data_IF_044759759395
#
_entry.id   IF_044759759395
#
_cell.length_a   1.000
_cell.length_b   1.000
_cell.length_c   1.000
_cell.angle_alpha   90.00
_cell.angle_beta   90.00
_cell.angle_gamma   90.00
#
_symmetry.space_group_name_H-M   'P 1'
#
loop_
_entity.id
_entity.type
_entity.pdbx_description
1 polymer ?
#
# COMPACT_ATOMS: atom_id res chain seq x y z
N UNK A 1 19.42 6.20 9.44
CA UNK A 1 18.96 6.11 7.98
C UNK A 1 17.45 5.50 8.44
N UNK A 2 16.09 6.37 7.96
CA UNK A 2 14.86 5.88 8.74
C UNK A 2 14.43 4.98 7.41
N UNK A 3 13.73 3.56 7.76
CA UNK A 3 13.65 2.64 7.58
C UNK A 3 12.33 2.84 7.48
N UNK A 4 11.41 2.96 7.75
CA UNK A 4 9.77 3.37 8.53
C UNK A 4 9.36 3.00 7.44
N UNK A 5 8.43 2.00 7.61
CA UNK A 5 6.98 1.96 6.46
C UNK A 5 6.13 2.31 7.54
N UNK A 6 5.28 3.09 6.53
CA UNK A 6 3.97 3.74 7.09
C UNK A 6 2.78 2.78 6.64
N UNK A 7 1.71 2.00 7.66
CA UNK A 7 1.04 1.21 6.87
C UNK A 7 -0.20 1.66 7.04
N UNK A 8 -1.20 1.95 6.46
CA UNK A 8 -2.49 2.53 6.61
C UNK A 8 -3.57 1.16 5.98
N UNK A 9 -4.34 1.43 6.92
CA UNK A 9 -5.83 0.11 6.80
C UNK A 9 -6.94 1.30 6.79
N UNK A 10 -7.79 1.12 5.03
CA UNK A 10 -8.68 1.98 5.03
C UNK A 10 -9.63 1.20 4.58
N UNK A 11 -11.24 1.89 5.09
CA UNK A 11 -12.20 0.68 5.56
C UNK A 11 -13.27 1.85 4.13
N UNK A 12 -13.87 1.35 3.43
CA UNK A 12 -15.25 1.57 2.56
C UNK A 12 -16.49 1.68 3.89
N UNK A 13 -17.54 2.26 4.11
CA UNK A 13 -18.28 1.89 4.50
C UNK A 13 -19.41 2.36 4.26
N UNK A 14 -20.33 1.48 3.90
CA UNK A 14 -21.95 0.69 3.35
C UNK A 14 -22.53 0.74 4.44
N UNK A 15 -23.03 1.87 5.04
CA UNK A 15 -24.24 1.65 5.54
C UNK A 15 -25.18 0.29 5.76
N UNK A 16 -25.64 0.03 4.29
CA UNK A 16 -26.33 -1.07 4.28
C UNK A 16 -26.42 -2.19 4.46
N UNK A 17 -24.68 -2.39 4.48
CA UNK A 17 -24.06 -3.86 5.10
C UNK A 17 -23.14 -3.71 5.83
N UNK A 18 -23.33 -4.33 7.02
CA UNK A 18 -22.57 -4.50 8.20
C UNK A 18 -21.73 -5.43 8.17
N UNK A 19 -21.96 -6.63 6.93
CA UNK A 19 -21.20 -7.92 6.25
C UNK A 19 -20.50 -7.46 5.34
N UNK A 20 -20.16 -6.01 4.53
CA UNK A 20 -19.65 -5.51 3.78
C UNK A 20 -18.70 -4.55 3.93
N UNK A 21 -17.91 -4.61 5.33
CA UNK A 21 -17.24 -3.58 5.38
C UNK A 21 -15.53 -3.75 4.45
N UNK A 22 -15.04 -3.66 3.24
CA UNK A 22 -14.30 -3.68 2.65
C UNK A 22 -13.05 -2.97 3.40
N UNK A 23 -11.87 -3.86 3.23
CA UNK A 23 -10.67 -3.19 3.95
C UNK A 23 -9.53 -3.22 2.43
N UNK A 24 -8.60 -2.03 2.58
CA UNK A 24 -7.95 -2.22 2.16
C UNK A 24 -6.54 -2.10 2.81
N UNK A 25 -5.03 -2.77 2.30
CA UNK A 25 -3.96 -2.56 3.21
C UNK A 25 -3.15 -1.45 2.09
N UNK A 26 -2.81 -0.97 2.72
CA UNK A 26 -1.44 0.09 1.73
C UNK A 26 0.03 0.17 2.89
N UNK A 27 0.93 0.38 2.10
CA UNK A 27 2.27 0.70 2.71
C UNK A 27 2.54 1.93 1.86
N UNK A 28 3.37 2.85 2.58
CA UNK A 28 3.97 4.04 2.37
C UNK A 28 5.60 3.60 2.55
N UNK A 29 6.13 2.78 1.52
CA UNK A 29 7.57 2.41 1.42
C UNK A 29 8.52 3.28 2.15
N UNK A 30 10.06 2.74 2.11
CA UNK A 30 10.94 3.70 2.68
C UNK A 30 11.19 4.81 1.87
N UNK A 31 11.15 4.62 0.72
CA UNK A 31 11.57 5.73 -0.12
C UNK A 31 10.71 7.11 -0.18
N UNK A 32 9.16 6.45 -0.46
CA UNK A 32 8.31 7.67 0.19
C UNK A 32 8.11 8.25 1.26
N UNK A 33 8.50 7.23 2.39
CA UNK A 33 8.86 8.13 3.81
C UNK A 33 9.81 8.91 3.96
N UNK A 34 11.03 8.85 2.97
CA UNK A 34 12.49 9.58 3.34
C UNK A 34 11.82 10.79 2.31
N UNK A 35 11.17 10.50 1.34
CA UNK A 35 10.80 11.76 0.34
C UNK A 35 9.77 12.69 1.13
N UNK A 36 9.22 12.30 2.65
CA UNK A 36 8.32 13.24 3.12
C UNK A 36 6.73 12.85 2.25
N UNK A 37 6.45 11.75 1.55
CA UNK A 37 5.47 11.44 0.98
C UNK A 37 4.14 11.16 1.67
N UNK A 38 4.54 10.48 3.26
CA UNK A 38 3.25 10.07 3.86
C UNK A 38 2.06 11.02 4.08
N UNK A 39 2.06 12.00 4.26
CA UNK A 39 0.59 12.55 4.43
C UNK A 39 0.01 13.16 2.93
N UNK A 40 0.80 13.36 2.15
CA UNK A 40 0.52 13.20 0.22
C UNK A 40 -0.07 12.20 -0.16
N UNK A 41 0.19 10.85 0.38
CA UNK A 41 -0.74 9.71 0.21
C UNK A 41 -1.72 9.38 1.06
N UNK A 42 -1.62 9.63 2.53
CA UNK A 42 -3.02 9.27 3.41
C UNK A 42 -3.75 10.58 2.77
N UNK A 43 -3.67 11.95 2.92
CA UNK A 43 -4.82 12.81 1.61
C UNK A 43 -5.33 12.26 0.70
N UNK A 44 -4.65 11.38 -0.17
CA UNK A 44 -5.54 11.05 -0.98
C UNK A 44 -6.89 10.02 -0.95
N UNK A 45 -6.39 9.54 0.44
CA UNK A 45 -7.39 8.58 0.24
C UNK A 45 -8.76 8.98 1.33
N UNK A 46 -8.28 10.13 2.23
CA UNK A 46 -9.14 10.90 2.97
C UNK A 46 -10.00 11.90 2.66
N UNK A 47 -9.49 12.49 0.90
CA UNK A 47 -10.10 13.15 0.39
C UNK A 47 -11.10 11.98 -0.36
N UNK A 48 -11.03 11.21 -1.16
CA UNK A 48 -11.72 10.09 -1.66
C UNK A 48 -12.85 9.60 -0.69
N UNK A 49 -12.79 10.19 0.56
CA UNK A 49 -13.82 9.78 2.03
C UNK A 49 -13.60 7.94 2.17
N UNK A 50 -12.29 7.62 2.03
CA UNK A 50 -12.17 6.17 2.49
C UNK A 50 -11.54 6.80 4.30
N UNK A 51 -11.97 5.38 5.15
CA UNK A 51 -12.05 5.85 6.58
C UNK A 51 -10.74 5.05 7.23
N UNK A 52 -9.81 5.58 7.43
CA UNK A 52 -9.17 5.47 7.98
C UNK A 52 -8.70 4.64 9.84
N UNK A 53 -8.67 3.73 9.88
CA UNK A 53 -8.97 2.39 11.23
C UNK A 53 -7.46 1.74 11.49
N UNK A 54 -6.39 1.87 10.78
CA UNK A 54 -5.37 1.66 11.29
C UNK A 54 -4.39 2.39 11.17
N UNK A 55 -3.53 2.42 11.49
CA UNK A 55 -1.91 3.63 10.96
C UNK A 55 -0.65 3.53 12.01
N UNK A 56 0.15 2.54 11.51
CA UNK A 56 1.62 2.30 12.31
C UNK A 56 3.00 2.52 11.73
N UNK A 57 3.56 3.05 11.88
CA UNK A 57 5.14 3.58 11.85
C UNK A 57 5.95 2.57 12.52
N UNK A 58 6.73 1.67 11.59
CA UNK A 58 7.57 0.48 12.25
C UNK A 58 8.61 0.42 11.05
N UNK A 59 9.82 -0.10 11.74
CA UNK A 59 10.80 -0.96 10.75
C UNK A 59 10.16 -2.40 10.20
N UNK A 60 10.19 -2.36 9.20
CA UNK A 60 10.24 -4.11 9.09
C UNK A 60 10.90 -5.48 9.13
N UNK A 61 10.58 -6.33 10.05
CA UNK A 61 11.94 -7.22 9.84
C UNK A 61 12.04 -8.28 8.49
N UNK A 62 12.94 -9.02 8.76
CA UNK A 62 13.49 -9.45 7.21
C UNK A 62 11.81 -10.50 7.22
N UNK A 63 11.78 -11.60 8.42
CA UNK A 63 10.57 -12.59 8.32
C UNK A 63 9.46 -11.80 7.88
N UNK A 64 9.09 -10.54 8.14
CA UNK A 64 7.59 -10.40 8.08
C UNK A 64 7.83 -10.04 6.37
N UNK A 65 8.62 -9.36 5.68
CA UNK A 65 8.87 -9.18 4.74
C UNK A 65 8.75 -10.12 3.75
N UNK A 66 9.66 -11.41 4.31
CA UNK A 66 9.60 -12.66 3.54
C UNK A 66 8.57 -13.07 3.47
N UNK A 67 6.98 -12.94 4.33
CA UNK A 67 6.11 -13.53 4.23
C UNK A 67 5.30 -12.64 3.34
N UNK A 68 5.21 -11.50 3.58
CA UNK A 68 4.82 -10.23 2.63
C UNK A 68 4.66 -10.89 0.99
N UNK A 69 5.99 -10.88 0.80
CA UNK A 69 6.25 -11.14 -0.69
C UNK A 69 6.69 -13.02 -1.23
N UNK A 70 5.82 -13.42 -0.18
CA UNK A 70 5.82 -15.35 -0.35
C UNK A 70 5.76 -15.24 -1.60
N UNK A 71 4.44 -14.99 -2.51
CA UNK A 71 4.03 -15.22 -4.21
C UNK A 71 5.49 -14.50 -4.96
N UNK A 72 6.51 -13.93 -4.53
CA UNK A 72 7.29 -13.36 -5.40
C UNK A 72 8.88 -14.00 -5.02
N UNK A 73 8.65 -15.14 -3.92
CA UNK A 73 9.90 -15.89 -3.44
C UNK A 73 10.40 -16.23 -5.16
N UNK A 74 10.22 -16.56 -5.64
CA UNK A 74 10.54 -17.02 -6.78
C UNK A 74 11.46 -16.62 -8.11
N UNK A 75 11.18 -15.06 -7.74
CA UNK A 75 11.54 -13.63 -8.48
C UNK A 75 13.42 -13.58 -8.22
N UNK A 76 13.88 -13.45 -9.33
CA UNK A 76 15.41 -12.91 -9.20
C UNK A 76 15.93 -12.10 -8.06
N UNK A 77 14.97 -11.00 -7.79
CA UNK A 77 14.65 -9.65 -6.90
C UNK A 77 14.47 -9.91 -6.06
N UNK A 78 13.95 -10.92 -5.37
CA UNK A 78 12.95 -10.93 -3.80
C UNK A 78 14.28 -10.83 -2.85
N UNK A 79 15.40 -11.65 -2.50
CA UNK A 79 16.19 -11.38 -1.68
C UNK A 79 16.46 -9.59 -1.57
N UNK A 80 17.06 -9.14 -2.71
CA UNK A 80 17.34 -7.67 -2.97
C UNK A 80 16.14 -6.45 -2.41
N UNK A 81 15.23 -7.21 -2.78
CA UNK A 81 13.63 -6.35 -2.05
C UNK A 81 13.94 -6.43 -0.76
N UNK A 82 13.80 -7.89 0.07
CA UNK A 82 13.80 -7.80 1.22
C UNK A 82 14.82 -7.14 1.81
N UNK A 83 16.45 -7.30 1.43
CA UNK A 83 17.16 -6.43 2.19
C UNK A 83 17.31 -4.81 2.08
N UNK A 84 16.40 -4.32 0.96
CA UNK A 84 16.51 -3.12 0.46
C UNK A 84 14.95 -2.00 1.72
N UNK A 85 14.47 -3.12 2.20
CA UNK A 85 13.44 -2.89 3.17
C UNK A 85 13.15 -3.18 4.28
N UNK A 86 14.32 -3.96 4.66
CA UNK A 86 14.50 -4.49 6.27
C UNK A 86 15.93 -3.76 6.89
N UNK A 87 16.59 -3.36 6.06
CA UNK A 87 18.07 -2.98 6.21
C UNK A 87 18.60 -1.97 5.66
N UNK A 88 17.22 -1.06 4.96
CA UNK A 88 17.50 0.62 4.29
C UNK A 88 18.35 0.41 3.26
N UNK A 89 19.45 -0.56 2.89
CA UNK A 89 20.66 -0.80 2.41
C UNK A 89 19.83 -0.64 0.77
N UNK A 90 20.29 0.75 0.33
CA UNK A 90 19.69 1.48 -0.99
C UNK A 90 21.31 0.76 -1.95
N UNK A 91 21.63 -0.69 -2.22
CA UNK A 91 22.46 -0.87 -3.39
C UNK A 91 21.80 -1.18 -4.46
N UNK A 92 22.71 0.34 -5.09
CA UNK A 92 22.11 0.10 -6.46
C UNK A 92 22.26 -0.94 -7.94
N UNK A 93 21.83 -1.79 -7.68
CA UNK A 93 21.76 -3.32 -8.42
C UNK A 93 20.57 -2.45 -9.39
N UNK A 94 20.50 -2.25 -10.24
CA UNK A 94 19.66 -1.83 -11.02
C UNK A 94 18.83 -3.30 -11.58
N UNK A 95 17.86 -2.97 -11.09
CA UNK A 95 16.56 -4.20 -11.11
C UNK A 95 16.32 -3.96 -12.99
N UNK A 96 16.85 -5.29 -13.76
CA UNK A 96 16.76 -5.47 -15.31
C UNK A 96 15.69 -5.56 -15.40
N UNK A 97 15.17 -4.94 -16.71
CA UNK A 97 14.06 -4.61 -17.65
C UNK A 97 13.29 -6.01 -17.16
N UNK A 98 12.09 -6.16 -16.42
CA UNK A 98 11.45 -7.10 -17.37
C UNK A 98 9.42 -6.74 -16.75
N UNK A 99 9.34 -5.97 -17.99
CA UNK A 99 8.13 -5.56 -18.32
C UNK A 99 6.69 -6.69 -18.11
N UNK A 100 6.54 -7.31 -17.26
CA UNK A 100 5.83 -8.26 -17.14
C UNK A 100 3.99 -7.82 -16.79
N UNK A 101 3.48 -7.52 -18.10
CA UNK A 101 2.24 -7.85 -18.60
C UNK A 101 1.52 -8.35 -17.85
N UNK A 102 0.38 -8.06 -17.49
CA UNK A 102 -0.99 -8.61 -17.23
C UNK A 102 -2.27 -6.62 -17.20
N UNK A 103 -2.79 -6.88 -18.42
CA UNK A 103 -4.02 -5.91 -17.93
C UNK A 103 -4.60 -6.02 -16.70
N UNK A 104 -4.43 -5.11 -15.87
CA UNK A 104 -5.16 -4.92 -14.57
C UNK A 104 -6.02 -4.47 -14.44
N UNK A 105 -7.43 -5.23 -14.12
CA UNK A 105 -8.77 -4.83 -13.86
C UNK A 105 -9.44 -4.55 -12.26
N UNK A 106 -8.47 -4.39 -11.42
CA UNK A 106 -8.32 -4.26 -9.75
C UNK A 106 -7.96 -2.44 -9.55
N UNK A 107 -8.72 -1.92 -9.22
CA UNK A 107 -8.31 -0.86 -7.80
C UNK A 107 -7.39 -0.13 -8.89
N UNK A 108 -7.35 0.80 -9.46
CA UNK A 108 -6.67 1.49 -10.35
C UNK A 108 -5.60 2.39 -9.66
N UNK A 109 -5.54 2.55 -8.73
CA UNK A 109 -4.78 3.78 -7.73
C UNK A 109 -3.14 3.10 -7.57
N UNK A 110 -2.49 2.25 -7.67
CA UNK A 110 -1.34 1.63 -6.97
C UNK A 110 -0.53 0.56 -7.74
N UNK A 111 -1.69 0.51 -8.99
CA UNK A 111 -1.08 -1.36 -10.14
C UNK A 111 0.23 -0.99 -11.09
N UNK A 112 0.02 0.14 -11.85
CA UNK A 112 0.85 0.57 -12.96
C UNK A 112 2.40 0.87 -12.74
N UNK A 113 3.00 0.54 -13.47
CA UNK A 113 4.47 1.11 -13.63
C UNK A 113 4.65 2.82 -13.43
N UNK A 114 5.52 3.18 -12.76
CA UNK A 114 5.61 4.53 -12.82
C UNK A 114 5.43 5.87 -14.45
N UNK A 115 5.86 5.10 -15.68
CA UNK A 115 6.12 5.25 -16.76
C UNK A 115 4.16 5.25 -17.69
N UNK A 116 3.89 4.23 -16.65
CA UNK A 116 2.43 3.94 -17.15
C UNK A 116 0.82 4.45 -16.37
N UNK A 117 1.45 5.67 -15.67
CA UNK A 117 0.43 5.69 -14.46
C UNK A 117 0.03 7.22 -14.62
N UNK A 118 -0.99 7.91 -14.63
CA UNK A 118 -1.45 8.20 -15.67
C UNK A 118 -1.76 9.92 -14.12
N UNK A 119 -1.19 10.69 -14.74
CA UNK A 119 -1.29 12.01 -13.97
C UNK A 119 -2.69 11.93 -12.74
N UNK A 120 -1.89 12.37 -11.39
CA UNK A 120 -3.21 12.53 -10.83
C UNK A 120 -3.26 11.45 -9.96
N UNK A 121 -2.69 10.07 -10.23
CA UNK A 121 -2.28 8.47 -9.29
C UNK A 121 -1.23 9.30 -8.67
N UNK A 122 -1.16 8.47 -7.46
CA UNK A 122 -0.15 8.53 -6.61
C UNK A 122 1.30 8.00 -7.08
N UNK A 123 1.40 7.18 -8.14
CA UNK A 123 2.46 6.52 -8.64
C UNK A 123 2.64 7.85 -9.78
N UNK A 124 1.71 8.14 -10.59
CA UNK A 124 1.88 9.14 -11.51
C UNK A 124 2.94 10.61 -11.29
N UNK A 125 2.06 10.56 -9.98
CA UNK A 125 2.54 12.25 -9.31
C UNK A 125 4.10 11.99 -8.30
N UNK A 126 4.32 10.63 -8.13
CA UNK A 126 5.50 10.54 -7.20
C UNK A 126 6.25 9.44 -7.20
N UNK A 127 5.93 8.71 -8.61
CA UNK A 127 6.95 7.44 -7.99
C UNK A 127 8.49 8.07 -8.85
N UNK A 128 9.31 7.56 -8.65
CA UNK A 128 10.97 7.28 -9.17
C UNK A 128 10.45 6.89 -10.58
N UNK A 129 11.21 7.99 -11.75
CA UNK A 129 10.88 8.06 -13.48
C UNK A 129 12.16 6.17 -13.79
N UNK A 130 12.60 5.92 -12.75
CA UNK A 130 13.34 4.51 -12.89
C UNK A 130 12.20 3.64 -12.41
N UNK A 131 12.37 2.13 -12.83
CA UNK A 131 11.49 1.23 -12.34
C UNK A 131 12.21 0.68 -11.20
N UNK A 132 11.35 0.50 -10.20
CA UNK A 132 11.60 -0.46 -8.71
C UNK A 132 11.27 0.81 -7.67
N UNK A 133 11.57 2.24 -8.51
CA UNK A 133 11.12 3.06 -7.11
C UNK A 133 9.78 3.65 -7.20
N UNK A 134 9.04 2.68 -6.18
CA UNK A 134 7.55 2.11 -6.35
C UNK A 134 7.21 3.22 -4.93
N UNK A 135 6.59 4.06 -4.61
CA UNK A 135 6.91 4.98 -3.46
C UNK A 135 5.84 3.95 -2.38
N UNK A 136 4.70 3.35 -2.89
CA UNK A 136 3.58 2.57 -2.50
C UNK A 136 3.18 1.63 -2.97
N UNK A 137 2.61 0.77 -1.37
CA UNK A 137 2.18 -0.71 -2.24
C UNK A 137 0.77 -1.04 -1.96
N UNK A 138 -0.20 -1.07 -2.32
CA UNK A 138 -1.34 -1.26 -1.84
C UNK A 138 -2.04 -2.74 -2.65
N UNK A 139 -3.02 -3.54 -1.62
CA UNK A 139 -3.66 -5.07 -1.71
C UNK A 139 -3.91 -5.12 -3.34
N UNK A 140 -3.78 -6.01 -3.99
CA UNK A 140 -4.54 -6.04 -5.52
C UNK A 140 -5.78 -6.97 -5.47
N UNK A 141 -6.20 -7.32 -4.31
CA UNK A 141 -7.38 -8.26 -4.05
C UNK A 141 -8.08 -8.19 -2.55
N UNK A 142 -9.52 -8.78 -2.91
CA UNK A 142 -9.91 -8.60 -1.44
C UNK A 142 -8.77 -9.61 -0.71
N UNK A 143 -8.63 -10.94 -0.97
CA UNK A 143 -7.92 -12.11 -0.35
C UNK A 143 -6.62 -11.54 0.01
N UNK A 144 -5.64 -10.99 -1.18
CA UNK A 144 -4.57 -10.71 -0.66
C UNK A 144 -4.51 -9.44 0.54
N UNK A 145 -5.74 -8.25 0.17
CA UNK A 145 -6.19 -7.40 1.22
C UNK A 145 -6.14 -8.32 3.10
N UNK A 146 -6.84 -9.06 3.01
CA UNK A 146 -7.22 -10.13 4.26
C UNK A 146 -6.05 -10.26 4.72
N UNK A 147 -5.03 -11.62 3.98
CA UNK A 147 -3.43 -12.13 4.23
C UNK A 147 -3.08 -10.86 4.50
N UNK A 148 -2.92 -9.82 4.02
CA UNK A 148 -1.81 -8.55 4.18
C UNK A 148 -2.14 -7.61 5.97
N UNK A 149 -3.35 -7.80 6.08
CA UNK A 149 -3.71 -7.03 7.01
C UNK A 149 -3.79 -7.74 8.37
N UNK A 150 -3.76 -9.37 8.20
CA UNK A 150 -3.54 -10.17 9.49
C UNK A 150 -2.40 -10.52 9.61
N UNK A 151 -1.33 -10.10 8.92
CA UNK A 151 0.40 -10.25 8.87
C UNK A 151 0.75 -9.42 9.14
N UNK A 152 0.39 -7.71 9.55
CA UNK A 152 0.89 -7.01 9.55
C UNK A 152 0.17 -6.05 11.07
N UNK A 153 -1.18 -5.89 11.14
CA UNK A 153 -2.04 -5.47 12.49
C UNK A 153 -2.17 -6.62 13.27
N UNK A 154 -2.64 -6.68 14.53
CA UNK A 154 -3.43 -7.29 15.63
C UNK A 154 -4.73 -6.38 15.47
N UNK A 155 -5.73 -7.61 15.96
CA UNK A 155 -6.56 -6.85 15.65
C UNK A 155 -7.09 -5.90 17.27
N UNK A 156 -6.39 -5.49 17.73
CA UNK A 156 -6.51 -4.64 18.81
C UNK A 156 -5.94 -3.64 18.57
N UNK A 157 -5.00 -3.72 17.43
CA UNK A 157 -4.52 -2.35 16.45
C UNK A 157 -5.64 -1.42 15.58
N UNK A 158 -6.68 -2.60 15.45
CA UNK A 158 -7.83 -1.60 14.79
C UNK A 158 -9.19 -1.06 15.51
N UNK A 159 -9.06 -0.18 14.82
CA UNK A 159 -10.06 0.91 15.61
C UNK A 159 -11.37 1.35 15.11
N UNK A 160 -12.24 0.55 15.78
CA UNK A 160 -14.03 1.03 14.92
C UNK A 160 -14.43 1.84 15.74
N UNK A 161 -14.78 3.30 14.03
CA UNK A 161 -15.03 4.36 14.90
C UNK A 161 -16.25 4.66 13.19
N UNK A 162 -17.22 5.84 13.83
CA UNK A 162 -18.12 6.15 12.97
C UNK A 162 -17.67 7.39 12.51
N UNK A 163 -17.65 7.79 11.26
CA UNK A 163 -17.29 8.78 10.37
C UNK A 163 -18.65 9.52 10.31
N UNK A 164 -18.30 11.22 10.44
CA UNK A 164 -19.53 11.81 10.35
C UNK A 164 -20.17 12.20 8.65
N UNK A 165 -19.57 11.79 7.82
CA UNK A 165 -19.40 11.80 6.70
C UNK A 165 -19.98 10.67 6.06
N UNK A 166 -19.56 9.72 6.94
CA UNK A 166 -20.85 8.21 6.39
C UNK A 166 -21.49 8.49 5.82
N UNK A 167 -23.07 9.14 5.98
CA UNK A 167 -24.16 9.65 5.68
C UNK A 167 -24.11 9.98 4.43
N UNK A 168 -23.53 10.53 4.11
CA UNK A 168 -23.28 11.77 2.97
C UNK A 168 -22.56 10.99 1.68
N UNK A 169 -21.66 9.91 2.00
CA UNK A 169 -21.09 9.77 1.02
C UNK A 169 -21.80 8.08 0.72
N UNK A 170 -22.10 7.81 1.60
CA UNK A 170 -23.10 5.67 0.98
C UNK A 170 -24.55 5.97 1.42
N UNK A 171 -24.82 6.40 1.77
CA UNK A 171 -26.40 6.31 1.73
C UNK A 171 -27.05 6.67 0.23
N UNK A 172 -27.21 5.47 0.38
CA UNK A 172 -28.50 5.82 -1.33
C UNK A 172 -29.87 6.26 -0.98
N UNK A 173 -30.15 7.05 -1.86
CA UNK A 173 -31.57 7.78 -1.39
C UNK A 173 -32.70 6.67 -1.32
#
# INVERSE_FOLDING_TARGET
>A
MVVGILMAMYASPSAAVQERRERTFMIVKPDGVQRGLIGKVVSRFEKNGFKLVAMKFLQATEDTLKKHYEERSDQPFFHALINVYANGTHRHHGVGRQERHKEDKGHHWCNRTPVKSNPGTIRGDYDGIVPGRKVVHGSDSLESSKREIELWFEKAELIPWMQCLDDWIFKEN
#
